data_IF_401578599764
#
_entry.id   IF_401578599764
#
_cell.length_a   1.000
_cell.length_b   1.000
_cell.length_c   1.000
_cell.angle_alpha   90.00
_cell.angle_beta   90.00
_cell.angle_gamma   90.00
#
_symmetry.space_group_name_H-M   'P 1'
#
loop_
_entity.id
_entity.type
_entity.pdbx_description
1 polymer ?
#
# COMPACT_ATOMS: atom_id res chain seq x y z
N UNK A 1 12.04 10.09 -12.03
CA UNK A 1 10.96 9.58 -10.89
C UNK A 1 11.58 9.58 -9.45
N UNK A 2 10.55 10.42 -9.32
CA UNK A 2 10.91 11.47 -7.62
C UNK A 2 10.50 10.31 -6.34
N UNK A 3 11.98 9.57 -5.98
CA UNK A 3 12.09 8.71 -4.58
C UNK A 3 11.12 9.90 -3.73
N UNK A 4 9.70 9.81 -3.07
CA UNK A 4 9.54 10.45 -2.15
C UNK A 4 10.96 10.34 -1.05
N UNK A 5 10.73 11.11 0.08
CA UNK A 5 11.59 11.12 1.10
C UNK A 5 11.07 10.88 2.66
N UNK A 6 11.23 10.28 3.09
CA UNK A 6 9.79 10.06 4.26
C UNK A 6 10.69 11.05 5.42
N UNK A 7 9.76 11.36 6.67
CA UNK A 7 10.94 12.15 7.97
C UNK A 7 11.53 11.17 8.61
N UNK A 8 11.36 10.06 8.63
CA UNK A 8 12.85 9.04 8.98
C UNK A 8 13.59 8.90 8.06
N UNK A 9 13.61 9.87 7.03
CA UNK A 9 15.17 9.90 5.92
C UNK A 9 15.12 8.79 4.92
N UNK A 10 13.67 7.96 4.93
CA UNK A 10 14.18 6.66 4.24
C UNK A 10 13.20 7.24 2.79
N UNK A 11 13.38 6.39 1.28
CA UNK A 11 13.68 6.96 0.11
C UNK A 11 12.47 5.58 -0.33
N UNK A 12 11.37 5.85 -0.99
CA UNK A 12 10.74 4.78 -1.91
C UNK A 12 9.31 4.92 -1.97
N UNK A 13 8.19 4.69 -2.30
CA UNK A 13 7.07 4.99 -2.64
C UNK A 13 6.00 4.70 -0.87
N UNK A 14 5.24 5.41 -0.66
CA UNK A 14 4.50 5.37 0.14
C UNK A 14 3.38 3.81 0.26
N UNK A 15 3.56 3.03 1.09
CA UNK A 15 2.58 1.80 1.11
C UNK A 15 1.43 2.94 1.41
N UNK A 16 0.17 2.36 0.81
CA UNK A 16 -1.23 2.52 0.33
C UNK A 16 -1.58 2.57 1.89
N UNK A 17 -1.25 1.01 2.03
CA UNK A 17 -2.59 1.28 3.69
C UNK A 17 -2.23 1.29 4.30
N UNK A 18 -0.41 1.85 5.19
CA UNK A 18 0.11 2.34 6.61
C UNK A 18 0.56 3.74 6.46
N UNK A 19 0.98 4.72 4.60
CA UNK A 19 1.81 5.44 4.21
C UNK A 19 3.10 5.36 4.71
N UNK A 20 3.84 4.33 4.91
CA UNK A 20 4.97 4.39 5.82
C UNK A 20 6.23 3.79 4.46
N UNK A 21 7.19 4.19 4.46
CA UNK A 21 8.04 4.06 3.23
C UNK A 21 7.99 3.06 2.86
N UNK A 22 8.30 2.40 1.82
CA UNK A 22 8.59 1.16 1.10
C UNK A 22 10.21 1.08 0.50
N UNK A 23 11.16 0.52 1.15
CA UNK A 23 12.50 -0.07 0.86
C UNK A 23 12.55 -1.03 0.11
N UNK A 24 12.86 -0.52 -1.29
CA UNK A 24 13.30 -1.26 -2.70
C UNK A 24 14.63 -2.60 -2.58
N UNK A 25 15.07 -2.04 -1.86
CA UNK A 25 16.39 -3.37 -1.55
C UNK A 25 16.07 -4.23 -0.46
N UNK A 26 15.04 -4.60 0.37
CA UNK A 26 14.20 -5.60 1.19
C UNK A 26 13.65 -6.48 -0.06
N UNK A 27 13.90 -7.74 -0.01
CA UNK A 27 13.61 -8.79 -0.62
C UNK A 27 12.54 -9.54 0.02
N UNK A 28 11.66 -9.98 -0.69
CA UNK A 28 10.79 -11.33 -0.36
C UNK A 28 11.59 -12.72 0.56
N UNK A 29 11.51 -12.92 1.96
CA UNK A 29 10.61 -12.89 2.50
C UNK A 29 9.85 -11.70 3.64
N UNK A 30 10.99 -10.65 3.47
CA UNK A 30 10.88 -9.65 4.72
C UNK A 30 9.76 -8.69 4.63
N UNK A 31 9.16 -8.65 5.91
CA UNK A 31 7.47 -7.93 6.06
C UNK A 31 7.61 -6.96 5.08
N UNK A 32 8.98 -5.89 5.53
CA UNK A 32 8.45 -4.36 4.84
C UNK A 32 9.47 -4.81 3.46
N UNK A 33 9.14 -6.17 3.16
CA UNK A 33 9.28 -6.00 1.03
C UNK A 33 8.61 -5.72 0.40
N UNK A 34 9.04 -4.63 -0.82
CA UNK A 34 7.75 -4.51 -1.93
C UNK A 34 6.98 -5.29 -2.15
N UNK A 35 5.40 -5.32 -2.30
CA UNK A 35 4.57 -5.97 -2.39
C UNK A 35 3.34 -5.41 -3.52
N UNK A 36 3.31 -5.70 -4.94
CA UNK A 36 2.07 -5.16 -5.68
C UNK A 36 0.52 -6.03 -4.81
N UNK A 37 -0.12 -4.56 -4.59
CA UNK A 37 -1.48 -5.16 -4.18
C UNK A 37 -2.50 -4.68 -5.04
N UNK A 38 -3.73 -5.27 -5.05
CA UNK A 38 -4.81 -4.31 -6.03
C UNK A 38 -6.10 -3.66 -5.24
N UNK A 39 -6.32 -2.88 -5.81
CA UNK A 39 -7.05 -1.32 -5.20
C UNK A 39 -8.20 -2.11 -4.62
N UNK A 40 -9.12 -2.58 -6.15
CA UNK A 40 -10.21 -3.62 -5.65
C UNK A 40 -9.38 -5.08 -5.73
N UNK A 41 -10.05 -6.30 -5.12
CA UNK A 41 -9.73 -6.96 -4.49
C UNK A 41 -10.03 -8.21 -6.18
N UNK A 42 -8.85 -9.11 -6.50
CA UNK A 42 -9.45 -10.13 -7.67
C UNK A 42 -10.24 -10.98 -7.78
N UNK A 43 -10.86 -11.21 -6.13
CA UNK A 43 -12.20 -11.44 -5.72
C UNK A 43 -13.42 -11.04 -6.19
N UNK A 44 -13.30 -9.37 -5.34
CA UNK A 44 -14.57 -9.22 -5.88
C UNK A 44 -14.71 -8.39 -7.41
N UNK A 45 -13.74 -8.23 -8.83
CA UNK A 45 -13.86 -7.87 -9.97
C UNK A 45 -12.48 -9.09 -10.38
N UNK A 46 -12.53 -9.87 -10.95
CA UNK A 46 -11.06 -10.55 -11.40
C UNK A 46 -10.72 -9.94 -13.39
N UNK A 47 -11.99 -9.48 -14.01
CA UNK A 47 -10.85 -8.11 -14.59
C UNK A 47 -10.62 -6.99 -14.83
N UNK A 48 -10.26 -7.12 -13.29
CA UNK A 48 -9.06 -5.74 -13.00
C UNK A 48 -7.61 -6.28 -12.53
N UNK A 49 -7.80 -7.40 -12.53
CA UNK A 49 -6.38 -8.29 -12.06
C UNK A 49 -5.47 -8.02 -12.82
N UNK A 50 -4.96 -7.42 -14.18
CA UNK A 50 -4.13 -6.97 -14.64
C UNK A 50 -4.19 -5.53 -15.32
N UNK A 51 -5.15 -4.64 -14.84
CA UNK A 51 -5.52 -3.57 -15.24
C UNK A 51 -4.26 -2.74 -14.24
N UNK A 52 -3.20 -2.19 -14.66
CA UNK A 52 -2.42 -1.51 -14.12
C UNK A 52 -3.20 -0.34 -13.11
N UNK A 53 -3.98 0.56 -13.45
CA UNK A 53 -4.69 1.29 -12.73
C UNK A 53 -4.67 0.97 -11.64
N UNK A 54 -5.08 -0.49 -11.58
CA UNK A 54 -5.38 -1.36 -10.10
C UNK A 54 -4.43 -1.47 -8.97
N UNK A 55 -3.11 -1.11 -9.89
CA UNK A 55 -2.59 -1.70 -8.96
C UNK A 55 -1.73 -0.51 -7.51
N UNK A 56 -1.49 -0.76 -7.10
CA UNK A 56 -1.11 0.14 -5.37
C UNK A 56 0.23 -0.98 -5.13
N UNK A 57 1.13 0.43 -4.48
CA UNK A 57 2.66 -0.21 -3.69
C UNK A 57 1.88 -0.44 -2.48
N UNK A 58 2.14 -1.88 -1.63
CA UNK A 58 2.02 -2.27 -0.60
C UNK A 58 3.36 -3.20 0.02
N UNK A 59 3.69 -2.82 1.28
CA UNK A 59 4.82 -3.89 2.42
C UNK A 59 3.53 -5.28 1.91
N UNK A 60 4.57 -6.16 1.99
CA UNK A 60 4.02 -7.68 2.15
C UNK A 60 3.29 -8.15 2.77
N UNK A 61 3.66 -7.84 4.06
CA UNK A 61 3.02 -8.10 5.68
C UNK A 61 1.64 -7.25 5.79
N UNK A 62 1.31 -5.85 5.11
CA UNK A 62 0.33 -5.18 5.10
C UNK A 62 -0.62 -5.92 4.20
N UNK A 63 -0.08 -6.07 2.63
CA UNK A 63 -0.88 -7.10 1.66
C UNK A 63 -1.52 -8.55 2.28
N UNK A 64 -0.59 -8.98 2.81
CA UNK A 64 -1.06 -10.21 3.51
C UNK A 64 -2.25 -10.12 4.47
N UNK A 65 -1.87 -9.10 4.99
CA UNK A 65 -2.54 -8.78 6.47
C UNK A 65 -4.21 -8.09 5.80
N UNK A 66 -4.09 -7.75 5.17
CA UNK A 66 -5.69 -7.15 4.43
C UNK A 66 -6.23 -8.52 3.78
N UNK A 67 -5.46 -9.10 3.07
CA UNK A 67 -5.83 -9.46 2.01
C UNK A 67 -7.19 -9.48 1.48
N UNK A 68 -8.24 -10.23 1.68
CA UNK A 68 -9.24 -9.69 0.62
C UNK A 68 -10.24 -8.91 1.64
N UNK A 69 -10.09 -7.83 2.61
CA UNK A 69 -11.03 -6.79 3.08
C UNK A 69 -10.64 -5.48 2.42
N UNK A 70 -11.49 -4.72 2.59
CA UNK A 70 -11.90 -3.53 2.27
C UNK A 70 -10.27 -2.62 3.30
N UNK A 71 -9.44 -1.51 1.95
CA UNK A 71 -8.45 -0.91 2.47
C UNK A 71 -9.02 -0.13 4.03
N UNK A 72 -8.23 0.15 4.75
CA UNK A 72 -8.56 1.34 6.00
C UNK A 72 -8.26 2.56 5.65
N UNK A 73 -9.73 2.78 5.31
CA UNK A 73 -9.74 4.18 4.83
C UNK A 73 -9.66 5.36 6.03
N UNK A 74 -8.27 5.49 6.66
CA UNK A 74 -8.24 6.39 7.24
C UNK A 74 -8.99 8.20 6.99
N UNK A 75 -9.75 8.18 7.04
CA UNK A 75 -10.57 9.81 7.30
C UNK A 75 -9.98 10.84 7.57
N UNK A 76 -8.86 10.74 8.61
CA UNK A 76 -8.24 11.79 9.80
C UNK A 76 -9.33 11.96 10.56
N UNK A 77 -8.61 13.22 11.27
CA UNK A 77 -9.13 14.03 12.25
C UNK A 77 -10.60 14.82 11.30
N UNK A 78 -11.73 14.87 12.28
CA UNK A 78 -12.63 15.61 11.47
C UNK A 78 -12.56 17.57 11.84
N UNK A 79 -12.73 17.96 11.08
CA UNK A 79 -12.16 19.51 11.67
C UNK A 79 -12.53 20.29 12.21
N UNK A 80 -13.94 19.78 12.34
CA UNK A 80 -15.05 20.72 13.68
C UNK A 80 -15.94 19.50 14.21
N UNK A 81 -15.98 19.39 15.93
CA UNK A 81 -17.28 18.76 16.41
C UNK A 81 -18.51 19.39 16.42
N UNK A 82 -18.95 19.44 15.79
CA UNK A 82 -20.90 20.18 16.16
C UNK A 82 -20.76 19.67 17.30
#
# INVERSE_FOLDING_TARGET
CARRRFPDGTLGEPCWLCNGAIDYQLKYPHPYAFSLDHAITVKENPALMLDPLNFRASHADCNMGRGTDDPPIDLGVPSEVW
#
